data_IF_529344168021
#
_entry.id   IF_529344168021
#
_cell.length_a   1.000
_cell.length_b   1.000
_cell.length_c   1.000
_cell.angle_alpha   90.00
_cell.angle_beta   90.00
_cell.angle_gamma   90.00
#
_symmetry.space_group_name_H-M   'P 1'
#
loop_
_entity.id
_entity.type
_entity.pdbx_description
1 polymer ?
#
# COMPACT_ATOMS: atom_id res chain seq x y z
N UNK A 1 -12.18 44.14 8.66
CA UNK A 1 -12.86 43.06 9.48
C UNK A 1 -12.09 41.37 9.42
N UNK A 2 -11.43 41.08 10.09
CA UNK A 2 -11.36 39.75 9.64
C UNK A 2 -12.59 39.28 9.21
N UNK A 3 -12.60 37.95 8.71
CA UNK A 3 -13.18 36.67 8.97
C UNK A 3 -12.54 35.74 8.34
N UNK A 4 -11.93 34.87 8.95
CA UNK A 4 -11.31 33.47 8.50
C UNK A 4 -11.92 32.73 8.38
N UNK A 5 -13.09 32.34 7.97
CA UNK A 5 -13.74 31.15 8.32
C UNK A 5 -13.99 30.73 6.61
N UNK A 6 -12.63 29.85 6.01
CA UNK A 6 -12.68 28.66 5.71
C UNK A 6 -11.53 27.80 4.66
N UNK A 7 -10.93 27.14 5.65
CA UNK A 7 -9.66 26.49 5.70
C UNK A 7 -10.05 25.31 6.30
N UNK A 8 -10.66 25.48 7.06
CA UNK A 8 -10.61 23.88 7.87
C UNK A 8 -11.31 22.95 7.52
N UNK A 9 -12.32 23.27 6.67
CA UNK A 9 -14.09 22.69 6.36
C UNK A 9 -12.90 21.93 5.02
N UNK A 10 -12.65 22.88 4.16
CA UNK A 10 -11.69 22.45 2.78
C UNK A 10 -10.51 21.28 3.16
N UNK A 11 -9.98 21.10 4.75
CA UNK A 11 -9.27 20.68 4.66
C UNK A 11 -9.67 19.37 5.12
N UNK A 12 -10.45 19.47 5.74
CA UNK A 12 -11.80 18.17 6.60
C UNK A 12 -12.06 17.22 5.35
N UNK A 13 -12.87 17.60 4.34
CA UNK A 13 -12.68 16.96 3.32
C UNK A 13 -12.31 15.96 2.55
N UNK A 14 -11.43 16.79 2.19
CA UNK A 14 -10.05 16.15 1.72
C UNK A 14 -9.44 15.42 2.21
N UNK A 15 -9.90 15.65 3.79
CA UNK A 15 -8.96 14.38 4.97
C UNK A 15 -10.00 13.13 4.60
N UNK A 16 -11.22 13.13 4.87
CA UNK A 16 -11.98 11.85 4.34
C UNK A 16 -11.86 10.87 3.25
N UNK A 17 -12.26 12.31 1.97
CA UNK A 17 -12.10 11.27 0.70
C UNK A 17 -10.55 10.90 1.07
N UNK A 18 -9.59 11.51 1.37
CA UNK A 18 -7.98 10.96 1.36
C UNK A 18 -8.08 9.10 1.83
N UNK A 19 -8.61 9.17 3.35
CA UNK A 19 -8.46 7.80 3.86
C UNK A 19 -9.10 6.81 2.74
N UNK A 20 -10.78 6.82 2.34
CA UNK A 20 -10.98 5.86 1.45
C UNK A 20 -9.75 5.86 0.47
N UNK A 21 -9.61 6.32 -0.29
CA UNK A 21 -8.40 5.88 -1.17
C UNK A 21 -7.14 5.05 -0.56
N UNK A 22 -6.46 5.36 -0.04
CA UNK A 22 -5.19 4.50 0.25
C UNK A 22 -5.80 3.29 1.31
N UNK A 23 -7.21 3.17 1.79
CA UNK A 23 -7.64 2.11 2.62
C UNK A 23 -7.87 0.81 2.09
N UNK A 24 -7.70 1.17 0.73
CA UNK A 24 -7.88 0.02 -0.12
C UNK A 24 -6.72 -1.04 0.00
N UNK A 25 -5.49 -0.42 0.28
CA UNK A 25 -4.16 -0.88 0.56
C UNK A 25 -3.70 -1.16 2.27
N UNK A 26 -4.06 -0.66 2.93
CA UNK A 26 -4.43 -1.05 4.38
C UNK A 26 -5.04 -1.97 4.25
N UNK A 27 -6.26 -2.08 3.81
CA UNK A 27 -7.00 -3.22 3.90
C UNK A 27 -6.60 -4.51 3.78
N UNK A 28 -6.30 -4.67 2.31
CA UNK A 28 -5.31 -5.63 1.50
C UNK A 28 -3.87 -6.00 2.19
N UNK A 29 -3.29 -5.49 2.95
CA UNK A 29 -2.41 -5.80 3.59
C UNK A 29 -2.48 -6.42 5.15
N UNK A 30 -3.34 -5.74 5.73
CA UNK A 30 -3.55 -6.31 6.83
C UNK A 30 -4.67 -7.51 6.90
N UNK A 31 -5.30 -8.20 6.14
CA UNK A 31 -6.03 -8.81 5.38
C UNK A 31 -5.26 -10.24 5.99
N UNK A 32 -6.09 -11.68 6.74
CA UNK A 32 -5.24 -12.15 6.77
C UNK A 32 -5.56 -13.34 5.75
N UNK A 33 -4.13 -13.73 5.48
CA UNK A 33 -3.39 -14.40 4.12
C UNK A 33 -4.37 -15.66 4.24
N UNK A 34 -4.82 -16.23 5.04
CA UNK A 34 -5.83 -17.76 4.69
C UNK A 34 -6.80 -17.52 6.01
N UNK A 35 -8.05 -18.22 5.33
CA UNK A 35 -8.83 -18.28 6.61
C UNK A 35 -8.89 -19.57 7.79
N UNK A 36 -7.81 -20.72 7.04
CA UNK A 36 -7.38 -21.17 7.93
C UNK A 36 -5.31 -21.21 7.85
N UNK A 37 -5.39 -20.09 8.14
CA UNK A 37 -3.88 -19.57 8.60
C UNK A 37 -3.50 -19.74 9.99
N UNK A 38 -2.53 -20.23 10.58
CA UNK A 38 -2.72 -19.62 11.77
C UNK A 38 -2.60 -18.18 12.47
N UNK A 39 -3.60 -18.20 13.95
CA UNK A 39 -4.07 -16.93 14.22
C UNK A 39 -2.93 -15.71 14.01
N UNK A 40 -3.34 -14.61 13.78
CA UNK A 40 -2.56 -13.36 13.65
C UNK A 40 -1.42 -13.10 12.35
N UNK A 41 -1.49 -14.06 11.21
CA UNK A 41 -0.76 -13.79 10.07
C UNK A 41 -1.41 -13.20 8.80
N UNK A 42 -1.08 -12.04 8.85
CA UNK A 42 -1.22 -10.98 7.86
C UNK A 42 -0.79 -11.35 6.53
N UNK A 43 -1.43 -10.77 5.19
CA UNK A 43 -1.01 -11.33 3.70
C UNK A 43 0.60 -9.96 3.62
N UNK A 44 0.88 -8.80 4.77
CA UNK A 44 1.79 -8.58 4.49
C UNK A 44 2.68 -9.10 5.29
N UNK A 45 2.83 -10.25 6.12
CA UNK A 45 3.70 -10.73 6.85
C UNK A 45 4.04 -12.08 6.11
N UNK A 46 3.09 -12.58 5.40
CA UNK A 46 3.44 -13.36 4.58
C UNK A 46 4.38 -12.94 3.11
N UNK A 47 4.18 -11.36 2.38
CA UNK A 47 4.72 -10.69 1.49
C UNK A 47 6.53 -10.30 1.87
N UNK A 48 6.47 -10.44 3.46
CA UNK A 48 7.83 -10.00 3.64
C UNK A 48 8.35 -11.68 3.89
N UNK A 49 7.68 -12.38 4.40
CA UNK A 49 8.24 -13.63 4.31
C UNK A 49 9.16 -14.88 3.22
N UNK A 50 8.22 -14.09 1.41
CA UNK A 50 8.66 -14.39 0.29
C UNK A 50 9.49 -12.97 -0.14
N UNK A 51 9.31 -12.32 -0.05
CA UNK A 51 10.82 -11.65 -0.66
C UNK A 51 11.66 -11.80 0.22
N UNK A 52 12.14 -12.46 1.59
CA UNK A 52 13.23 -12.70 2.48
C UNK A 52 13.50 -14.02 1.76
N UNK A 53 13.04 -14.76 1.77
CA UNK A 53 13.23 -16.01 1.14
C UNK A 53 13.50 -15.93 -0.72
N UNK A 54 13.25 -14.79 -1.22
CA UNK A 54 13.61 -14.81 -2.56
C UNK A 54 12.55 -15.21 -3.30
N UNK A 55 11.36 -16.06 -2.55
CA UNK A 55 10.69 -16.70 -3.54
C UNK A 55 9.02 -16.08 -3.34
N UNK A 56 8.68 -15.48 -4.19
CA UNK A 56 7.05 -14.71 -4.49
C UNK A 56 6.55 -15.99 -4.95
N UNK A 57 5.46 -16.52 -4.11
CA UNK A 57 4.55 -17.60 -4.38
C UNK A 57 2.85 -16.78 -4.16
N UNK A 58 2.54 -15.85 -3.73
CA UNK A 58 1.92 -15.21 -3.57
C UNK A 58 1.02 -13.76 -4.28
N UNK A 59 -0.11 -13.34 -3.89
CA UNK A 59 -0.91 -12.22 -4.87
C UNK A 59 -0.80 -11.08 -4.23
N UNK A 60 0.45 -10.32 -3.30
CA UNK A 60 1.03 -9.48 -3.02
C UNK A 60 0.96 -8.08 -3.62
N UNK A 61 1.68 -8.40 -5.04
CA UNK A 61 2.80 -7.59 -5.04
C UNK A 61 1.53 -5.92 -5.33
N UNK A 62 0.93 -5.98 -5.88
CA UNK A 62 -0.12 -5.14 -6.73
C UNK A 62 -0.61 -3.83 -5.53
N UNK A 63 -0.50 -4.27 -4.34
CA UNK A 63 -0.74 -3.59 -2.88
C UNK A 63 0.37 -3.22 -2.07
N UNK A 64 1.23 -3.95 -2.00
CA UNK A 64 2.84 -3.58 -1.63
C UNK A 64 3.50 -3.07 -2.48
N UNK A 65 4.06 -3.20 -3.50
CA UNK A 65 4.45 -2.14 -4.68
C UNK A 65 3.55 -1.71 -5.44
N UNK A 66 2.51 -1.14 -5.24
CA UNK A 66 1.96 -0.28 -5.94
C UNK A 66 2.62 0.58 -7.18
N UNK A 67 1.93 0.50 -8.57
CA UNK A 67 2.01 1.08 -9.84
C UNK A 67 1.67 2.82 -9.57
N UNK A 68 1.63 3.34 -10.55
CA UNK A 68 1.10 4.55 -11.43
C UNK A 68 0.00 3.70 -12.01
N UNK A 69 -1.26 4.53 -12.14
CA UNK A 69 -1.93 4.47 -13.17
C UNK A 69 -1.52 4.47 -14.81
N UNK A 70 -1.84 3.45 -15.35
CA UNK A 70 -1.79 3.09 -16.95
C UNK A 70 -0.61 2.71 -17.29
N UNK A 71 0.22 1.94 -15.99
CA UNK A 71 1.33 1.06 -16.38
C UNK A 71 0.62 -0.34 -16.32
N UNK A 72 -0.13 -0.49 -16.19
CA UNK A 72 -0.80 -2.24 -16.01
C UNK A 72 -1.92 -2.49 -16.85
N UNK A 73 -2.05 -3.46 -17.27
CA UNK A 73 -3.84 -3.77 -18.18
C UNK A 73 -4.48 -4.43 -17.29
N UNK A 74 -4.44 -5.51 -16.40
CA UNK A 74 -5.21 -6.48 -15.29
C UNK A 74 -6.36 -5.64 -14.40
N UNK A 75 -7.10 -6.02 -14.30
CA UNK A 75 -8.17 -5.38 -13.21
C UNK A 75 -7.42 -5.28 -11.85
N UNK A 76 -6.89 -6.24 -11.31
CA UNK A 76 -5.92 -6.05 -10.13
C UNK A 76 -4.89 -4.54 -10.45
N UNK A 77 -4.11 -4.64 -11.49
CA UNK A 77 -3.47 -3.46 -12.15
C UNK A 77 -4.18 -2.08 -11.87
N UNK A 78 -5.58 -2.08 -12.78
CA UNK A 78 -6.49 -0.39 -12.43
C UNK A 78 -6.75 -0.42 -10.83
N UNK A 79 -7.16 -1.27 -10.46
CA UNK A 79 -7.73 -1.66 -8.86
C UNK A 79 -6.72 -0.89 -7.44
N UNK A 80 -5.47 -1.55 -7.80
CA UNK A 80 -4.68 -1.20 -7.13
C UNK A 80 -3.63 0.14 -7.12
N UNK A 81 -3.87 0.48 -8.74
CA UNK A 81 -3.07 1.49 -8.96
C UNK A 81 -3.36 2.97 -8.34
N UNK A 82 -2.02 3.51 -7.91
CA UNK A 82 -1.81 4.85 -7.67
C UNK A 82 -2.12 5.82 -8.60
N UNK A 83 -3.43 6.69 -8.59
CA UNK A 83 -4.19 7.57 -9.52
C UNK A 83 -3.31 8.81 -10.03
N UNK A 84 -2.42 9.02 -9.19
CA UNK A 84 -1.53 10.32 -9.12
C UNK A 84 -0.07 10.25 -8.13
N UNK A 85 0.64 11.26 -8.60
CA UNK A 85 1.76 11.49 -7.41
C UNK A 85 1.02 11.90 -6.61
N UNK A 86 0.43 12.68 -6.34
CA UNK A 86 -0.30 12.85 -5.26
C UNK A 86 -0.63 12.42 -4.22
N UNK A 87 -1.22 10.81 -4.61
CA UNK A 87 -1.51 9.68 -3.62
C UNK A 87 -0.70 9.03 -3.55
N UNK A 88 0.55 8.79 -4.71
CA UNK A 88 1.44 7.86 -4.19
C UNK A 88 2.38 9.12 -3.35
N UNK A 89 2.64 10.07 -2.87
CA UNK A 89 3.60 10.65 -1.89
C UNK A 89 2.35 10.40 -0.86
N UNK A 90 1.02 10.21 -0.66
CA UNK A 90 0.32 10.31 0.56
C UNK A 90 0.00 8.78 0.85
N UNK A 91 0.78 8.17 0.01
CA UNK A 91 0.94 6.13 0.43
C UNK A 91 1.98 6.42 0.69
N UNK A 92 3.12 7.12 0.58
CA UNK A 92 4.57 7.09 1.22
C UNK A 92 4.96 7.43 2.51
N UNK A 93 3.74 8.58 2.89
CA UNK A 93 3.79 9.28 3.97
C UNK A 93 2.79 9.02 4.60
N UNK A 94 2.14 7.69 4.74
CA UNK A 94 0.92 6.99 5.25
C UNK A 94 1.64 6.49 6.68
N UNK A 95 1.14 6.62 7.53
CA UNK A 95 1.36 5.98 8.71
C UNK A 95 1.55 4.63 9.02
N UNK A 96 0.95 3.79 8.36
CA UNK A 96 1.15 2.47 8.00
C UNK A 96 1.75 2.08 6.75
N UNK A 97 1.39 2.39 5.52
CA UNK A 97 1.60 2.08 4.30
C UNK A 97 3.49 2.72 4.32
N UNK A 98 3.56 3.73 4.48
CA UNK A 98 5.42 4.48 4.34
C UNK A 98 5.76 3.11 4.89
N UNK A 99 6.29 3.00 6.41
CA UNK A 99 7.31 2.13 6.69
C UNK A 99 6.98 0.81 6.43
N UNK A 100 5.66 -0.17 5.91
CA UNK A 100 6.12 -1.37 5.37
C UNK A 100 6.35 -1.50 4.22
N UNK A 101 6.45 -0.05 3.27
CA UNK A 101 7.21 -0.04 1.38
C UNK A 101 8.39 0.20 1.75
N UNK A 102 9.24 0.95 2.83
CA UNK A 102 10.36 1.08 3.04
C UNK A 102 10.82 -0.22 4.08
N UNK A 103 10.14 -0.60 4.79
CA UNK A 103 10.74 -2.29 5.14
C UNK A 103 10.34 -3.30 3.77
N UNK A 104 9.74 -3.20 2.78
CA UNK A 104 9.54 -4.01 2.33
C UNK A 104 10.71 -3.61 1.09
N UNK A 105 11.17 -2.92 0.54
CA UNK A 105 12.20 -2.26 -0.68
C UNK A 105 13.28 -2.27 0.36
N UNK A 106 13.52 -2.26 1.58
CA UNK A 106 15.30 -2.62 2.23
C UNK A 106 15.06 -4.23 2.17
N UNK A 107 14.32 -5.12 2.47
CA UNK A 107 14.19 -6.25 2.50
C UNK A 107 14.35 -6.74 1.08
N UNK A 108 14.05 -5.91 -0.16
CA UNK A 108 14.53 -6.61 -2.08
C UNK A 108 15.73 -6.20 -1.98
N UNK A 109 16.47 -5.17 -1.38
CA UNK A 109 17.45 -4.63 -1.45
C UNK A 109 18.16 -5.51 -0.89
N UNK A 110 18.22 -6.11 0.08
CA UNK A 110 19.33 -7.07 0.96
C UNK A 110 18.95 -8.86 0.17
N UNK A 111 18.39 -9.01 -0.61
CA UNK A 111 17.99 -10.03 -1.25
C UNK A 111 19.31 -10.28 -2.31
N UNK A 112 19.87 -11.09 -2.19
CA UNK A 112 20.96 -11.83 -2.90
C UNK A 112 20.26 -11.94 -4.27
N UNK A 113 19.18 -12.79 -3.82
CA UNK A 113 19.01 -13.59 -5.50
C UNK A 113 17.53 -12.26 -5.42
N UNK A 114 17.40 -12.32 -7.45
CA UNK A 114 16.13 -12.06 -7.83
C UNK A 114 14.90 -12.47 -7.36
N UNK A 115 14.31 -11.52 -7.37
CA UNK A 115 12.57 -12.21 -6.57
C UNK A 115 11.51 -11.57 -7.74
N UNK A 116 11.81 -12.29 -9.41
CA UNK A 116 10.86 -12.35 -10.24
C UNK A 116 10.73 -13.65 -11.14
#
# INVERSE_FOLDING_TARGET
>A
MRSLRSNRQASLILTESNRSSLDRFVQNQTAPYNKTATPGQTVFDKAMAEIRSGRKTSHWVWFVFPQLAGLGVSALNRYFALASVDEARRYAAHAVLGPRLREAVDAVLRSERRIW
#
